data_IF_572669364617
#
_entry.id   IF_572669364617
#
_cell.length_a   1.000
_cell.length_b   1.000
_cell.length_c   1.000
_cell.angle_alpha   90.00
_cell.angle_beta   90.00
_cell.angle_gamma   90.00
#
_symmetry.space_group_name_H-M   'P 1'
#
loop_
_entity.id
_entity.type
_entity.pdbx_description
1 polymer ?
#
# COMPACT_ATOMS: atom_id res chain seq x y z
N UNK A 1 -17.26 18.85 -57.51
CA UNK A 1 -15.65 19.12 -57.13
C UNK A 1 -15.88 19.70 -55.67
N UNK A 2 -15.84 18.24 -54.59
CA UNK A 2 -15.86 18.37 -53.34
C UNK A 2 -15.07 17.54 -52.87
N UNK A 3 -13.63 17.29 -52.62
CA UNK A 3 -12.89 16.56 -52.61
C UNK A 3 -11.13 17.57 -52.14
N UNK A 4 -11.01 17.12 -50.80
CA UNK A 4 -9.52 17.14 -50.38
C UNK A 4 -9.39 18.42 -49.41
N UNK A 5 -10.18 19.00 -48.85
CA UNK A 5 -9.93 19.94 -48.07
C UNK A 5 -10.55 19.64 -46.25
N UNK A 6 -11.01 18.19 -46.11
CA UNK A 6 -11.41 18.13 -44.82
C UNK A 6 -10.71 16.71 -44.22
N UNK A 7 -9.75 16.58 -44.80
CA UNK A 7 -8.81 15.34 -44.24
C UNK A 7 -7.56 15.84 -43.67
N UNK A 8 -7.36 16.63 -43.54
CA UNK A 8 -6.35 17.55 -42.71
C UNK A 8 -6.02 18.15 -41.73
N UNK A 9 -7.60 17.94 -41.11
CA UNK A 9 -7.89 18.66 -39.63
C UNK A 9 -8.19 18.02 -38.60
N UNK A 10 -8.32 16.18 -39.21
CA UNK A 10 -8.41 15.19 -37.88
C UNK A 10 -7.18 14.90 -37.77
N UNK A 11 -6.32 14.83 -38.25
CA UNK A 11 -4.98 14.09 -38.37
C UNK A 11 -4.02 14.88 -36.78
N UNK A 12 -4.13 16.33 -37.57
CA UNK A 12 -3.96 17.15 -35.92
C UNK A 12 -4.53 16.86 -34.59
N UNK A 13 -5.56 16.81 -34.96
CA UNK A 13 -6.34 16.83 -33.35
C UNK A 13 -6.31 15.59 -32.49
N UNK A 14 -5.66 14.13 -33.45
CA UNK A 14 -5.39 12.85 -32.73
C UNK A 14 -3.93 12.92 -32.28
N UNK A 15 -3.04 13.66 -32.96
CA UNK A 15 -1.59 13.80 -32.09
C UNK A 15 -1.86 14.10 -30.23
N UNK A 16 -2.77 15.15 -30.06
CA UNK A 16 -2.94 15.55 -29.10
C UNK A 16 -3.26 14.85 -27.67
N UNK A 17 -3.92 13.79 -27.85
CA UNK A 17 -4.20 12.60 -27.22
C UNK A 17 -3.11 12.02 -26.30
N UNK A 18 -1.86 12.06 -27.15
CA UNK A 18 -0.51 10.68 -26.32
C UNK A 18 0.06 11.27 -25.41
N UNK A 19 -0.39 12.56 -24.95
CA UNK A 19 0.58 13.62 -23.64
C UNK A 19 0.05 13.55 -22.36
N UNK A 20 -0.28 12.62 -21.73
CA UNK A 20 0.16 12.32 -20.31
C UNK A 20 0.56 10.88 -20.11
N UNK A 21 1.56 10.31 -20.89
CA UNK A 21 1.92 9.31 -20.25
C UNK A 21 2.94 9.86 -19.40
N UNK A 22 2.36 9.85 -17.63
CA UNK A 22 3.48 10.35 -16.65
C UNK A 22 4.43 9.71 -16.79
N UNK A 23 5.70 10.38 -17.23
CA UNK A 23 7.15 10.20 -16.92
C UNK A 23 7.11 9.58 -15.36
N UNK A 24 7.46 8.27 -15.67
CA UNK A 24 7.71 7.66 -14.45
C UNK A 24 8.79 8.64 -13.43
N UNK A 25 8.56 9.96 -12.81
CA UNK A 25 9.44 10.36 -12.36
C UNK A 25 10.30 9.87 -11.43
N UNK A 26 11.45 10.35 -11.28
CA UNK A 26 12.12 9.27 -11.15
C UNK A 26 12.27 9.67 -9.37
N UNK A 27 11.00 8.87 -8.44
CA UNK A 27 10.86 9.33 -7.27
C UNK A 27 12.15 9.61 -6.46
N UNK A 28 12.55 11.02 -5.92
CA UNK A 28 13.21 11.17 -4.76
C UNK A 28 13.07 11.04 -3.67
N UNK A 29 14.22 9.52 -2.98
CA UNK A 29 13.54 9.18 -1.82
C UNK A 29 12.42 8.78 -1.11
N UNK A 30 11.95 8.26 -2.49
CA UNK A 30 10.47 6.90 -2.25
C UNK A 30 10.95 5.95 -1.23
N UNK A 31 10.08 5.73 -0.54
CA UNK A 31 10.61 4.54 0.80
C UNK A 31 8.79 3.23 0.90
N UNK A 32 8.32 3.67 -0.31
CA UNK A 32 6.97 2.75 -0.20
C UNK A 32 7.19 1.59 -0.64
N UNK A 33 8.25 1.42 -1.37
CA UNK A 33 8.47 -0.08 -2.17
C UNK A 33 9.29 -0.89 -0.77
N UNK A 34 10.19 -0.05 -0.32
CA UNK A 34 10.44 -0.84 1.52
C UNK A 34 9.47 -0.96 2.16
N UNK A 35 8.13 -0.50 2.43
CA UNK A 35 7.22 -0.58 3.21
C UNK A 35 6.43 -1.80 2.86
N UNK A 36 5.99 -1.62 1.10
CA UNK A 36 5.54 -3.09 0.69
C UNK A 36 6.12 -4.41 0.60
N UNK A 37 7.91 -4.11 0.68
CA UNK A 37 8.62 -5.43 0.98
C UNK A 37 8.86 -6.02 2.39
N UNK A 38 8.40 -4.61 3.32
CA UNK A 38 8.27 -5.15 4.78
C UNK A 38 7.29 -5.91 4.81
N UNK A 39 5.93 -5.52 4.06
CA UNK A 39 4.64 -6.37 4.25
C UNK A 39 5.19 -7.66 3.79
N UNK A 40 5.53 -8.06 2.91
CA UNK A 40 5.74 -9.02 2.08
C UNK A 40 6.53 -10.02 2.86
N UNK A 41 7.42 -9.45 3.70
CA UNK A 41 8.57 -10.12 4.51
C UNK A 41 7.57 -10.93 5.71
N UNK A 42 6.79 -10.16 5.78
CA UNK A 42 5.95 -10.27 7.23
C UNK A 42 4.63 -11.87 6.41
N UNK A 43 4.15 -11.43 5.65
CA UNK A 43 3.30 -12.62 4.78
C UNK A 43 4.24 -13.54 4.34
N UNK A 44 4.94 -13.88 3.95
CA UNK A 44 5.78 -15.08 3.81
C UNK A 44 6.54 -15.63 5.40
N UNK A 45 6.38 -14.81 6.40
CA UNK A 45 6.23 -15.19 7.62
C UNK A 45 4.88 -16.07 8.65
N UNK A 46 3.78 -15.69 7.73
CA UNK A 46 2.55 -15.32 8.55
C UNK A 46 2.03 -16.96 8.90
N UNK A 47 2.59 -18.06 7.77
CA UNK A 47 2.25 -19.50 8.47
C UNK A 47 2.70 -19.69 9.74
N UNK A 48 4.11 -19.29 9.91
CA UNK A 48 5.10 -19.61 11.00
C UNK A 48 4.31 -18.85 12.40
N UNK A 49 4.22 -17.47 12.25
CA UNK A 49 3.96 -16.98 13.13
C UNK A 49 2.33 -16.68 13.96
N UNK A 50 2.05 -17.01 12.71
CA UNK A 50 0.01 -16.33 12.90
C UNK A 50 -0.53 -17.58 12.62
N UNK A 51 -0.07 -19.17 12.58
CA UNK A 51 -0.67 -20.50 12.51
C UNK A 51 -1.22 -20.83 14.02
N UNK A 52 -2.44 -21.30 13.64
CA UNK A 52 -3.26 -22.19 14.74
C UNK A 52 -2.70 -23.08 15.73
N UNK A 53 -1.62 -23.90 15.22
CA UNK A 53 -0.72 -24.52 16.46
C UNK A 53 -0.48 -23.30 17.57
N UNK A 54 -0.62 -22.15 17.72
CA UNK A 54 -0.48 -21.18 18.44
C UNK A 54 -1.45 -20.61 19.21
N UNK A 55 -2.87 -21.39 19.51
CA UNK A 55 -3.89 -20.85 19.74
C UNK A 55 -4.09 -19.78 20.76
N UNK A 56 -3.17 -19.84 21.90
CA UNK A 56 -3.62 -19.23 23.06
C UNK A 56 -3.07 -17.75 22.55
N UNK A 57 -2.08 -17.08 21.56
CA UNK A 57 -1.89 -16.04 21.32
C UNK A 57 -2.34 -15.33 20.01
N UNK A 58 -3.45 -15.95 19.42
CA UNK A 58 -3.87 -16.01 17.99
C UNK A 58 -4.85 -14.35 17.87
N UNK A 59 -5.82 -14.41 19.21
CA UNK A 59 -6.42 -13.01 19.21
C UNK A 59 -5.45 -11.60 19.81
N UNK A 60 -4.46 -12.01 20.23
CA UNK A 60 -3.71 -11.35 20.31
C UNK A 60 -2.40 -10.61 19.21
N UNK A 61 -1.92 -11.46 18.22
CA UNK A 61 -1.41 -11.25 16.85
C UNK A 61 -2.76 -10.41 16.14
N UNK A 62 -3.87 -10.86 15.75
CA UNK A 62 -4.75 -10.46 15.26
C UNK A 62 -4.82 -8.71 15.97
N UNK A 63 -4.95 -8.57 16.92
CA UNK A 63 -5.25 -7.22 17.73
C UNK A 63 -4.03 -6.63 17.37
N UNK A 64 -2.44 -7.27 17.54
CA UNK A 64 -1.53 -5.91 16.68
C UNK A 64 -1.38 -6.16 15.42
N UNK A 65 -1.89 -7.08 14.60
CA UNK A 65 -1.86 -6.80 13.00
C UNK A 65 -2.63 -5.83 12.74
N UNK A 66 -4.34 -5.50 13.52
CA UNK A 66 -5.00 -4.23 13.46
C UNK A 66 -4.63 -2.94 13.43
N UNK A 67 -3.46 -2.75 14.79
CA UNK A 67 -2.91 -2.02 14.67
C UNK A 67 -1.52 -1.55 14.07
N UNK A 68 -1.04 -2.34 13.93
CA UNK A 68 -0.41 -1.94 12.21
C UNK A 68 -0.99 -1.85 11.02
N UNK A 69 -2.13 -2.17 10.68
CA UNK A 69 -2.85 -2.04 9.69
C UNK A 69 -3.73 -0.37 9.73
N UNK A 70 -3.89 0.11 11.13
CA UNK A 70 -4.21 1.32 11.27
C UNK A 70 -3.68 2.43 11.06
N UNK A 71 -1.84 2.36 11.89
CA UNK A 71 -1.18 3.32 11.18
C UNK A 71 -0.98 2.93 9.69
N UNK A 72 -0.79 2.42 8.83
CA UNK A 72 -0.31 2.12 7.80
C UNK A 72 -2.12 2.96 6.96
N UNK A 73 -3.35 2.72 7.46
CA UNK A 73 -4.58 3.45 7.25
C UNK A 73 -4.26 4.79 7.16
N UNK A 74 -3.83 5.50 8.33
CA UNK A 74 -3.45 6.91 9.15
C UNK A 74 -2.37 7.20 8.12
N UNK A 75 -1.46 6.71 7.57
CA UNK A 75 -0.05 7.27 6.91
C UNK A 75 -0.46 7.03 5.60
N UNK A 76 -1.44 6.47 5.10
CA UNK A 76 -2.23 6.86 3.56
C UNK A 76 -3.04 7.30 3.34
N UNK A 77 -4.33 7.77 4.27
CA UNK A 77 -4.90 8.73 4.17
C UNK A 77 -4.41 10.25 4.34
N UNK A 78 -3.42 10.79 5.12
CA UNK A 78 -2.96 11.83 5.24
C UNK A 78 -2.11 12.03 3.99
N UNK A 79 -1.45 10.87 3.49
CA UNK A 79 -0.13 11.00 2.01
C UNK A 79 -1.81 11.26 0.71
N UNK A 80 -2.47 10.66 0.68
CA UNK A 80 -3.38 10.79 -0.01
C UNK A 80 -4.01 12.49 0.28
N UNK A 81 -4.60 12.94 1.04
CA UNK A 81 -4.72 13.99 1.34
C UNK A 81 -3.95 14.95 0.53
N UNK A 82 -2.20 14.68 0.81
CA UNK A 82 -1.31 15.71 0.80
C UNK A 82 -1.05 15.65 -0.86
N UNK A 83 -1.10 14.48 -1.30
CA UNK A 83 -1.08 14.46 -2.98
C UNK A 83 -1.56 15.47 -3.83
N UNK A 84 -1.17 15.64 -4.96
CA UNK A 84 -1.70 16.31 -6.38
C UNK A 84 -3.27 15.75 -6.86
N UNK A 85 -3.57 16.13 -7.08
CA UNK A 85 -5.38 16.25 -7.47
C UNK A 85 -4.86 14.75 -8.02
N UNK A 86 -4.36 14.86 -9.48
CA UNK A 86 -4.35 13.91 -10.19
C UNK A 86 -3.79 12.33 -9.80
N UNK A 87 -3.07 12.65 -8.37
CA UNK A 87 -2.60 11.38 -7.99
C UNK A 87 -3.37 10.64 -6.51
N UNK A 88 -3.84 11.24 -6.33
CA UNK A 88 -5.23 10.87 -5.66
C UNK A 88 -6.28 9.52 -6.01
N UNK A 89 -5.75 8.53 -4.99
CA UNK A 89 -6.66 7.27 -5.36
C UNK A 89 -7.92 7.09 -4.37
N UNK A 90 -8.45 6.03 -4.64
CA UNK A 90 -9.80 5.55 -3.85
C UNK A 90 -9.51 5.13 -3.04
N UNK A 91 -10.76 5.37 -1.89
CA UNK A 91 -10.43 4.23 -0.27
C UNK A 91 -10.81 3.12 -0.48
N UNK A 92 -9.20 2.45 0.02
CA UNK A 92 -9.50 0.69 0.37
C UNK A 92 -10.33 0.43 1.01
N UNK A 93 -11.79 -0.21 0.71
CA UNK A 93 -12.46 -0.86 1.64
C UNK A 93 -11.79 -2.01 2.76
N UNK A 94 -12.05 -1.56 3.68
CA UNK A 94 -12.02 -2.50 5.15
C UNK A 94 -12.36 -3.80 4.60
N UNK A 95 -11.78 -4.54 6.18
CA UNK A 95 -11.99 -5.66 6.12
C UNK A 95 -13.28 -6.35 6.97
N UNK A 96 -14.57 -6.82 6.44
CA UNK A 96 -15.41 -7.19 7.08
C UNK A 96 -15.01 -8.75 8.02
N UNK A 97 -15.36 -8.33 9.44
CA UNK A 97 -14.85 -9.72 10.16
C UNK A 97 -15.86 -10.99 9.51
N UNK A 98 -15.08 -11.91 9.64
CA UNK A 98 -16.12 -13.23 8.64
C UNK A 98 -15.97 -13.90 10.32
N UNK A 99 -15.89 -13.80 11.65
CA UNK A 99 -15.98 -14.55 12.55
C UNK A 99 -15.04 -15.87 12.92
N UNK A 100 -14.01 -15.90 11.49
CA UNK A 100 -13.18 -16.84 11.45
C UNK A 100 -11.46 -16.18 11.89
N UNK A 101 -10.72 -16.52 12.81
CA UNK A 101 -9.80 -15.96 12.85
C UNK A 101 -8.49 -15.47 11.88
N UNK A 102 -8.33 -16.96 11.19
CA UNK A 102 -7.58 -16.99 10.27
C UNK A 102 -7.94 -16.47 9.02
N UNK A 103 -9.65 -16.47 8.74
CA UNK A 103 -9.87 -15.06 7.53
C UNK A 103 -9.58 -13.87 7.89
N UNK A 104 -10.08 -13.66 8.79
CA UNK A 104 -9.42 -12.33 9.21
C UNK A 104 -8.30 -12.16 9.29
N UNK A 105 -7.22 -12.79 9.89
CA UNK A 105 -5.95 -12.55 9.37
C UNK A 105 -5.13 -12.16 8.09
N UNK A 106 -5.82 -12.92 7.54
CA UNK A 106 -5.84 -13.37 5.81
C UNK A 106 -6.09 -11.89 5.41
N UNK A 107 -7.09 -11.23 5.66
CA UNK A 107 -7.94 -10.60 5.22
C UNK A 107 -7.13 -9.09 5.61
N UNK A 108 -6.45 -8.87 7.23
CA UNK A 108 -5.75 -7.61 7.32
C UNK A 108 -4.49 -7.72 6.69
N UNK A 109 -3.89 -8.47 6.34
CA UNK A 109 -2.75 -8.98 5.30
C UNK A 109 -3.16 -8.28 3.93
N UNK A 110 -4.19 -8.62 3.60
CA UNK A 110 -3.82 -8.51 2.29
C UNK A 110 -4.55 -7.28 2.00
N UNK A 111 -5.19 -6.38 2.95
CA UNK A 111 -5.87 -5.20 3.17
C UNK A 111 -4.39 -4.23 3.13
N UNK A 112 -3.45 -4.62 4.15
CA UNK A 112 -2.17 -3.89 4.30
C UNK A 112 -1.66 -3.89 3.02
N UNK A 113 -1.71 -5.18 2.07
CA UNK A 113 -0.59 -4.74 1.35
C UNK A 113 -1.33 -3.95 0.11
N UNK A 114 -2.56 -4.09 -0.12
CA UNK A 114 -3.46 -3.12 -1.32
C UNK A 114 -3.08 -1.92 -0.65
N UNK A 115 -2.89 -1.47 0.83
CA UNK A 115 -2.49 0.01 0.67
C UNK A 115 -1.23 -0.04 0.75
N UNK A 116 -0.52 -0.39 1.28
CA UNK A 116 1.11 -0.44 1.38
C UNK A 116 1.45 -0.08 -0.54
N UNK A 117 0.86 -1.16 -1.52
CA UNK A 117 0.89 -0.40 -2.73
C UNK A 117 -0.16 0.38 -3.63
N UNK A 118 -1.38 1.10 -2.73
CA UNK A 118 -1.34 2.16 -3.00
C UNK A 118 -0.67 3.21 -2.65
N UNK A 119 0.05 3.62 -1.34
CA UNK A 119 0.98 4.47 -1.40
C UNK A 119 2.07 4.59 -2.05
N UNK A 120 2.68 3.35 -2.58
CA UNK A 120 3.70 3.53 -3.47
C UNK A 120 3.24 4.41 -4.43
N UNK A 121 2.06 4.09 -5.17
CA UNK A 121 1.66 4.98 -6.43
C UNK A 121 1.38 6.14 -6.16
N UNK A 122 0.64 6.49 -5.12
CA UNK A 122 0.74 7.98 -4.62
C UNK A 122 2.37 8.86 -4.37
N UNK A 123 3.15 7.69 -4.00
CA UNK A 123 4.60 8.37 -3.92
C UNK A 123 5.31 8.56 -5.43
N UNK A 124 4.69 7.74 -6.22
CA UNK A 124 5.66 7.37 -7.42
C UNK A 124 5.22 8.44 -8.51
N UNK A 125 3.64 8.48 -8.55
CA UNK A 125 2.97 9.73 -9.24
C UNK A 125 3.68 11.20 -8.42
N UNK A 126 3.60 11.29 -7.06
CA UNK A 126 3.89 12.70 -6.58
C UNK A 126 5.15 12.78 -6.81
N UNK A 127 6.04 12.05 -7.27
CA UNK A 127 7.78 12.01 -7.55
C UNK A 127 8.58 12.32 -6.06
N UNK A 128 7.90 12.05 -5.38
CA UNK A 128 8.74 12.13 -4.14
C UNK A 128 7.86 11.70 -2.64
N UNK A 129 8.65 11.83 -1.46
CA UNK A 129 8.10 11.12 -0.62
C UNK A 129 7.24 12.19 0.68
N UNK A 130 5.89 12.30 0.93
CA UNK A 130 4.92 12.94 1.28
C UNK A 130 5.23 12.89 2.60
N UNK A 131 5.07 11.80 3.27
CA UNK A 131 5.14 12.36 4.70
C UNK A 131 6.20 11.38 5.52
N UNK A 132 7.64 11.61 5.65
CA UNK A 132 8.98 10.68 5.98
C UNK A 132 8.47 10.75 7.62
N UNK A 133 7.61 11.43 8.32
CA UNK A 133 7.45 11.29 9.79
C UNK A 133 6.74 10.21 10.07
N UNK A 134 5.49 10.06 9.33
CA UNK A 134 4.37 8.98 9.91
C UNK A 134 5.05 7.62 9.05
N UNK A 135 5.81 7.94 7.73
CA UNK A 135 6.66 6.43 7.23
C UNK A 135 7.59 5.99 7.90
N UNK A 136 8.49 6.97 8.86
CA UNK A 136 9.20 6.36 9.85
C UNK A 136 8.35 5.94 10.86
N UNK A 137 7.33 6.63 11.71
CA UNK A 137 6.49 5.66 12.42
C UNK A 137 6.07 4.50 12.35
N UNK A 138 5.75 4.29 10.96
CA UNK A 138 4.81 3.09 10.35
C UNK A 138 6.01 1.79 10.30
N UNK A 139 7.50 2.27 9.96
CA UNK A 139 8.55 1.12 10.05
C UNK A 139 8.76 0.99 11.37
N UNK A 140 8.59 1.62 12.05
CA UNK A 140 8.77 1.55 13.85
C UNK A 140 8.04 0.69 14.68
N UNK A 141 6.66 0.94 14.57
CA UNK A 141 5.52 -0.25 14.47
C UNK A 141 5.60 -1.24 13.70
N UNK A 142 5.73 -1.63 12.75
CA UNK A 142 6.49 -2.94 12.20
C UNK A 142 7.31 -3.86 12.92
N UNK A 143 8.65 -2.94 12.86
CA UNK A 143 9.80 -3.55 13.15
C UNK A 143 9.56 -3.54 14.78
N UNK A 144 8.87 -2.79 15.57
CA UNK A 144 8.36 -3.23 16.93
C UNK A 144 7.95 -4.61 17.25
N UNK A 145 6.35 -4.78 16.13
CA UNK A 145 5.49 -6.19 16.03
C UNK A 145 6.56 -7.37 15.83
N UNK A 146 6.97 -7.11 14.53
CA UNK A 146 8.39 -7.83 14.56
C UNK A 146 9.06 -9.11 15.17
N UNK A 147 9.68 -7.59 15.95
CA UNK A 147 10.52 -8.04 17.02
C UNK A 147 9.49 -8.84 18.25
N UNK A 148 8.61 -8.56 18.68
CA UNK A 148 7.36 -8.84 19.94
C UNK A 148 7.76 -10.29 19.50
N UNK A 149 7.14 -10.80 18.03
CA UNK A 149 6.49 -11.73 17.85
C UNK A 149 7.82 -13.12 17.20
N UNK A 150 9.27 -12.48 16.75
CA UNK A 150 10.57 -13.42 17.53
C UNK A 150 10.62 -13.93 18.94
N UNK A 151 10.07 -13.13 19.39
CA UNK A 151 10.77 -13.23 21.07
C UNK A 151 9.73 -14.55 21.41
N UNK A 152 8.22 -14.46 20.88
CA UNK A 152 7.31 -15.46 21.04
C UNK A 152 7.62 -16.85 20.21
N UNK A 153 8.19 -16.37 18.73
CA UNK A 153 8.55 -17.50 17.72
C UNK A 153 9.87 -17.34 17.16
N UNK A 154 10.92 -17.98 18.44
CA UNK A 154 12.47 -17.77 18.16
C UNK A 154 13.00 -18.48 16.87
N UNK A 155 12.07 -19.71 16.46
CA UNK A 155 12.05 -20.99 15.11
C UNK A 155 11.76 -20.13 14.07
N UNK A 156 10.77 -19.34 14.05
CA UNK A 156 10.74 -18.19 12.97
C UNK A 156 11.37 -16.80 13.01
#
# INVERSE_FOLDING_TARGET
MFGNKALFVIGALLAISCGLAASAAVCKGCSGKQLAKSLDALDGRRKCWLSMDNHVLLSFKLAVLNGVAGVLEDLYKKSNELSRSECKTEVIPDCAPSGDTDDDIECVIDHMKKMANAYVKLEECNGELLDPEDLNMMFRVMAGSTAGWRVVHPTC
#
